data_IF_618183430192
#
_entry.id   IF_618183430192
#
_cell.length_a   1.000
_cell.length_b   1.000
_cell.length_c   1.000
_cell.angle_alpha   90.00
_cell.angle_beta   90.00
_cell.angle_gamma   90.00
#
_symmetry.space_group_name_H-M   'P 1'
#
loop_
_entity.id
_entity.type
_entity.pdbx_description
1 polymer ?
#
# COMPACT_ATOMS: atom_id res chain seq x y z
N UNK A 1 7.13 -7.21 23.18
CA UNK A 1 6.41 -7.76 22.34
C UNK A 1 6.18 -7.16 21.29
N UNK A 2 6.18 -7.02 19.70
CA UNK A 2 5.42 -6.52 19.09
C UNK A 2 4.24 -6.43 19.25
N UNK A 3 3.63 -4.54 18.56
CA UNK A 3 2.13 -4.43 19.11
C UNK A 3 1.77 -4.94 17.69
N UNK A 4 0.13 -3.54 17.87
CA UNK A 4 -0.53 -4.37 16.80
C UNK A 4 0.03 -3.72 15.20
N UNK A 5 -0.40 -4.83 14.22
CA UNK A 5 -0.12 -4.30 12.92
C UNK A 5 -1.60 -4.14 12.40
N UNK A 6 -1.82 -3.10 11.42
CA UNK A 6 -2.90 -3.58 10.21
C UNK A 6 -2.63 -3.78 8.79
N UNK A 7 -3.55 -4.53 8.03
CA UNK A 7 -3.50 -4.38 7.12
C UNK A 7 -4.67 -4.31 5.96
N UNK A 8 -4.62 -3.43 5.18
CA UNK A 8 -5.68 -3.34 4.26
C UNK A 8 -5.73 -4.34 2.99
N UNK A 9 -6.54 -4.49 1.80
CA UNK A 9 -6.37 -5.28 0.99
C UNK A 9 -5.99 -6.52 1.17
N UNK A 10 -5.74 -7.17 2.33
CA UNK A 10 -5.25 -8.31 2.57
C UNK A 10 -5.82 -10.03 2.62
N UNK A 11 -7.05 -10.24 1.59
CA UNK A 11 -7.52 -11.11 1.38
C UNK A 11 -6.76 -11.87 0.53
N UNK A 12 -6.09 -11.33 -0.26
CA UNK A 12 -5.45 -12.43 -1.29
C UNK A 12 -3.82 -11.41 -1.82
N UNK A 13 -2.94 -12.19 -2.62
CA UNK A 13 -2.35 -11.52 -2.80
C UNK A 13 -0.68 -10.63 -2.23
N UNK A 14 -0.46 -9.21 -2.45
CA UNK A 14 0.32 -8.70 -1.78
C UNK A 14 0.35 -8.63 -0.02
N UNK A 15 -0.95 -8.14 0.36
CA UNK A 15 -1.64 -8.06 1.64
C UNK A 15 -1.83 -9.27 2.44
N UNK A 16 -1.96 -10.34 1.83
CA UNK A 16 -2.05 -11.93 2.45
C UNK A 16 -0.75 -11.70 3.24
N UNK A 17 0.22 -11.43 2.09
CA UNK A 17 1.68 -12.05 2.12
C UNK A 17 2.35 -11.03 3.46
N UNK A 18 2.25 -9.56 3.22
CA UNK A 18 2.35 -8.74 4.53
C UNK A 18 1.80 -8.84 5.82
N UNK A 19 0.52 -9.96 5.74
CA UNK A 19 -0.22 -10.51 7.13
C UNK A 19 0.63 -11.25 7.39
N UNK A 20 1.00 -11.88 6.70
CA UNK A 20 1.89 -13.40 7.19
C UNK A 20 3.23 -13.19 7.86
N UNK A 21 3.77 -11.71 6.92
CA UNK A 21 5.26 -11.62 7.30
C UNK A 21 5.52 -11.32 8.44
N UNK A 22 4.26 -9.91 8.59
CA UNK A 22 4.27 -9.02 10.03
C UNK A 22 3.53 -10.27 11.28
N UNK A 23 3.22 -11.35 10.97
CA UNK A 23 2.63 -12.40 12.16
C UNK A 23 3.95 -13.01 12.72
N UNK A 24 4.56 -13.36 11.63
CA UNK A 24 6.03 -13.98 11.92
C UNK A 24 7.48 -13.26 12.82
N UNK A 25 6.85 -12.00 12.50
CA UNK A 25 7.64 -11.05 13.09
C UNK A 25 7.04 -10.82 14.93
N UNK A 26 6.16 -11.58 15.01
CA UNK A 26 5.46 -11.22 16.26
C UNK A 26 4.30 -10.50 16.41
N UNK A 27 4.09 -9.80 15.38
CA UNK A 27 2.71 -8.68 15.71
C UNK A 27 1.41 -9.36 15.68
N UNK A 28 0.67 -8.61 16.49
CA UNK A 28 -1.06 -8.93 16.29
C UNK A 28 -1.54 -8.32 14.92
N UNK A 29 -1.34 -9.21 14.05
CA UNK A 29 -2.04 -8.46 12.80
C UNK A 29 -3.53 -8.63 12.70
N UNK A 30 -4.08 -7.27 12.52
CA UNK A 30 -5.61 -7.39 12.08
C UNK A 30 -5.59 -6.74 10.37
N UNK A 31 -6.31 -7.45 9.54
CA UNK A 31 -7.06 -7.26 8.60
C UNK A 31 -8.03 -6.84 7.78
N UNK A 32 -7.88 -5.89 6.80
CA UNK A 32 -9.47 -6.01 5.97
C UNK A 32 -9.08 -5.82 4.53
N UNK A 33 -10.42 -5.83 4.02
CA UNK A 33 -10.57 -6.17 2.45
C UNK A 33 -11.96 -5.75 2.24
N UNK A 34 -12.15 -5.44 1.20
CA UNK A 34 -13.64 -5.18 0.69
C UNK A 34 -14.29 -6.74 0.39
N UNK A 35 -13.61 -7.84 0.24
CA UNK A 35 -14.13 -9.50 0.36
C UNK A 35 -13.93 -9.91 1.94
N UNK A 36 -14.59 -11.07 1.61
CA UNK A 36 -14.93 -11.59 2.87
C UNK A 36 -13.86 -12.32 3.45
N UNK A 37 -13.37 -12.65 4.14
CA UNK A 37 -11.86 -13.77 4.66
C UNK A 37 -11.32 -12.96 5.18
N UNK A 38 -11.15 -12.01 5.72
CA UNK A 38 -10.30 -11.27 6.66
C UNK A 38 -10.94 -10.86 8.41
N UNK A 39 -10.34 -10.26 9.03
CA UNK A 39 -11.17 -9.89 10.20
C UNK A 39 -12.04 -8.65 10.24
N UNK A 40 -11.99 -8.03 9.60
CA UNK A 40 -13.01 -7.14 9.08
C UNK A 40 -13.74 -6.85 7.62
N UNK A 41 -14.79 -6.58 6.66
CA UNK A 41 -14.94 -6.39 5.73
C UNK A 41 -15.22 -4.56 5.87
N UNK A 42 -13.94 -4.42 5.05
CA UNK A 42 -13.98 -2.65 4.87
C UNK A 42 -13.70 -1.83 3.63
N UNK A 43 -14.74 -1.11 3.47
CA UNK A 43 -14.50 -0.27 2.02
C UNK A 43 -13.62 0.69 2.25
N UNK A 44 -12.14 0.85 1.40
CA UNK A 44 -11.17 1.61 1.89
C UNK A 44 -11.34 3.00 1.27
N UNK A 45 -12.49 3.15 0.13
CA UNK A 45 -12.32 4.46 -0.15
C UNK A 45 -13.48 5.13 0.79
N UNK A 46 -14.93 4.19 1.62
CA UNK A 46 -15.53 4.97 3.05
C UNK A 46 -14.18 5.57 4.21
N UNK A 47 -14.46 7.22 4.35
CA UNK A 47 -13.47 7.33 5.13
C UNK A 47 -14.29 7.19 7.03
N UNK A 48 -16.01 6.60 6.78
CA UNK A 48 -16.75 6.52 7.96
C UNK A 48 -15.73 4.79 8.21
N UNK A 49 -15.78 4.08 7.60
CA UNK A 49 -15.51 2.53 7.81
C UNK A 49 -14.24 2.15 7.77
N UNK A 50 -13.53 3.10 7.67
CA UNK A 50 -11.80 2.97 8.04
C UNK A 50 -11.69 3.30 9.18
N UNK A 51 -12.03 4.58 9.16
CA UNK A 51 -12.19 5.14 10.74
C UNK A 51 -13.12 4.01 12.09
N UNK A 52 -13.99 3.56 11.78
CA UNK A 52 -14.61 3.11 12.70
C UNK A 52 -13.85 1.49 13.25
N UNK A 53 -13.37 0.95 11.55
CA UNK A 53 -12.62 -0.54 11.96
C UNK A 53 -10.86 -0.19 12.70
N UNK A 54 -10.84 1.46 12.51
CA UNK A 54 -9.62 1.61 13.49
C UNK A 54 -9.76 1.83 14.47
N UNK A 55 -10.56 2.55 15.16
CA UNK A 55 -11.13 2.70 16.27
C UNK A 55 -11.40 1.05 17.69
N UNK A 56 -12.32 0.43 16.34
CA UNK A 56 -12.60 -0.63 17.08
C UNK A 56 -11.16 -1.88 17.19
N UNK A 57 -10.22 -1.69 16.07
CA UNK A 57 -8.96 -2.24 16.64
C UNK A 57 -8.44 -1.77 17.83
N UNK A 58 -8.06 -0.25 18.00
CA UNK A 58 -7.42 0.26 18.65
C UNK A 58 -8.40 0.11 20.01
N UNK A 59 -9.53 0.17 20.48
CA UNK A 59 -9.93 -0.38 21.85
C UNK A 59 -9.92 -2.10 22.06
N UNK A 60 -10.02 -3.29 20.64
CA UNK A 60 -10.00 -4.51 21.42
C UNK A 60 -8.35 -5.11 21.82
N UNK A 61 -7.47 -3.83 20.78
CA UNK A 61 -5.75 -4.98 21.05
C UNK A 61 -5.03 -3.83 21.11
N UNK A 62 -5.28 -2.12 21.65
CA UNK A 62 -4.56 -1.23 22.16
C UNK A 62 -3.49 -0.72 20.92
N UNK A 63 -3.06 0.26 20.58
CA UNK A 63 -2.29 1.06 20.02
C UNK A 63 -1.28 0.49 19.18
N UNK A 64 -2.10 1.01 17.96
CA UNK A 64 -1.41 -0.05 16.44
C UNK A 64 0.15 1.20 16.49
N UNK A 65 0.64 0.22 15.81
CA UNK A 65 1.96 0.07 16.14
C UNK A 65 2.62 -0.02 14.17
N UNK A 66 1.90 -0.64 13.36
CA UNK A 66 2.29 -0.86 12.05
C UNK A 66 0.88 -0.46 11.41
N UNK A 67 0.85 0.28 10.27
CA UNK A 67 -0.33 0.71 9.49
C UNK A 67 0.10 0.05 7.89
N UNK A 68 -0.07 -0.57 7.02
CA UNK A 68 0.14 -0.72 5.62
C UNK A 68 -1.51 -0.45 5.19
N UNK A 69 -0.73 0.64 4.06
CA UNK A 69 -2.16 1.00 3.14
C UNK A 69 -2.19 0.12 1.72
N UNK A 70 -2.44 -1.16 1.82
CA UNK A 70 -1.95 -1.93 0.53
C UNK A 70 -3.43 -1.99 -0.17
N UNK A 71 -4.79 -1.83 -0.13
CA UNK A 71 -5.60 -2.19 -0.64
C UNK A 71 -5.40 -1.21 -2.10
N UNK A 72 -5.43 -1.67 -3.19
CA UNK A 72 -5.50 -1.05 -4.53
C UNK A 72 -6.45 -1.54 -5.20
N UNK A 73 -6.75 -1.13 -6.53
CA UNK A 73 -6.94 -1.58 -7.93
C UNK A 73 -6.26 -1.44 -9.11
N UNK A 74 -6.66 -1.99 -10.17
CA UNK A 74 -6.02 -1.36 -11.83
C UNK A 74 -6.90 -1.52 -12.80
N UNK A 75 -7.28 -0.67 -13.48
CA UNK A 75 -8.38 -0.30 -14.63
C UNK A 75 -7.17 0.02 -15.98
N UNK A 76 -7.07 -0.59 -17.13
CA UNK A 76 -7.10 0.14 -18.38
C UNK A 76 -7.90 1.54 -17.93
N UNK A 77 -7.07 2.50 -18.34
CA UNK A 77 -7.59 3.71 -18.51
C UNK A 77 -6.61 4.46 -19.66
N UNK A 78 -7.26 5.49 -20.45
CA UNK A 78 -7.06 6.14 -21.23
C UNK A 78 -7.51 7.18 -21.32
N UNK A 79 -6.98 8.88 -22.01
CA UNK A 79 -7.86 9.84 -21.98
C UNK A 79 -8.76 10.02 -23.26
N UNK A 80 -8.72 9.29 -23.84
CA UNK A 80 -10.00 9.15 -24.83
C UNK A 80 -11.25 8.21 -24.89
N UNK A 81 -11.06 7.93 -23.72
CA UNK A 81 -12.14 6.81 -23.28
C UNK A 81 -13.26 7.95 -23.30
N UNK A 82 -14.84 6.74 -23.71
CA UNK A 82 -15.91 7.62 -23.31
C UNK A 82 -15.84 8.08 -21.67
N UNK A 83 -16.36 9.80 -21.75
CA UNK A 83 -16.56 10.65 -20.61
C UNK A 83 -16.93 9.97 -18.89
N UNK A 84 -18.19 8.90 -19.46
CA UNK A 84 -18.71 8.94 -18.26
C UNK A 84 -18.04 7.47 -17.64
N UNK A 85 -17.29 6.60 -18.32
CA UNK A 85 -16.24 5.62 -18.35
C UNK A 85 -14.96 6.62 -17.63
N UNK A 86 -15.06 7.25 -18.16
CA UNK A 86 -13.31 7.88 -17.59
C UNK A 86 -13.53 8.78 -16.47
N UNK A 87 -14.88 9.07 -15.89
CA UNK A 87 -15.65 9.65 -14.49
C UNK A 87 -15.60 8.38 -13.22
N UNK A 88 -16.32 6.87 -13.98
CA UNK A 88 -16.44 6.05 -13.19
C UNK A 88 -14.98 5.77 -12.70
N UNK A 89 -14.27 5.33 -13.48
CA UNK A 89 -12.88 5.12 -12.91
C UNK A 89 -12.00 6.01 -12.45
N UNK A 90 -11.97 7.44 -13.05
CA UNK A 90 -11.42 8.50 -11.81
C UNK A 90 -12.22 8.25 -10.56
N UNK A 91 -13.39 8.01 -10.26
CA UNK A 91 -13.84 7.61 -9.18
C UNK A 91 -13.17 7.07 -8.31
N UNK A 92 -13.52 5.50 -8.71
CA UNK A 92 -12.83 4.37 -8.14
C UNK A 92 -11.33 4.12 -8.23
N UNK A 93 -10.56 4.54 -9.14
CA UNK A 93 -8.89 4.72 -9.14
C UNK A 93 -8.45 5.52 -8.04
N UNK A 94 -8.95 7.09 -8.04
CA UNK A 94 -8.56 7.85 -6.55
C UNK A 94 -9.39 7.54 -5.40
N UNK A 95 -10.37 6.83 -5.40
CA UNK A 95 -11.21 6.62 -4.08
C UNK A 95 -10.30 5.58 -2.78
N UNK A 96 -9.74 4.60 -3.92
CA UNK A 96 -9.36 3.30 -3.31
C UNK A 96 -8.03 3.66 -3.26
N UNK A 97 -6.83 3.82 -4.38
CA UNK A 97 -5.60 3.44 -4.44
C UNK A 97 -4.86 5.29 -3.84
N UNK A 98 -5.66 6.26 -3.81
CA UNK A 98 -5.34 7.65 -3.20
C UNK A 98 -5.76 7.92 -1.82
N UNK A 99 -7.48 7.80 -1.81
CA UNK A 99 -7.79 8.16 -0.77
C UNK A 99 -8.24 6.90 0.76
N UNK A 100 -8.48 5.97 0.10
CA UNK A 100 -7.97 5.08 0.85
C UNK A 100 -6.94 4.47 1.98
N UNK A 101 -6.37 5.00 1.11
CA UNK A 101 -4.34 5.38 1.82
C UNK A 101 -3.83 6.21 2.44
N UNK A 102 -4.96 7.84 2.35
CA UNK A 102 -4.98 8.54 3.02
C UNK A 102 -6.14 8.09 4.20
N UNK A 103 -7.02 7.79 4.18
CA UNK A 103 -7.75 7.34 5.22
C UNK A 103 -7.66 6.71 6.29
N UNK A 104 -6.46 5.83 6.10
CA UNK A 104 -6.18 4.58 6.89
C UNK A 104 -4.81 5.06 7.41
N UNK A 105 -3.96 6.30 6.98
CA UNK A 105 -2.70 6.86 7.60
C UNK A 105 -3.59 8.39 8.70
N UNK A 106 -4.36 8.51 8.12
CA UNK A 106 -5.20 9.95 9.06
C UNK A 106 -5.72 9.18 9.92
N UNK A 107 -6.34 7.85 9.94
CA UNK A 107 -7.36 7.14 11.19
C UNK A 107 -6.26 6.89 12.45
N UNK A 108 -4.73 6.25 11.82
CA UNK A 108 -3.90 5.72 13.03
C UNK A 108 -2.86 7.13 13.42
N UNK A 109 -2.28 7.77 12.39
CA UNK A 109 -1.67 8.56 12.75
C UNK A 109 -1.78 9.31 14.20
N UNK A 110 -2.90 9.93 14.77
CA UNK A 110 -2.96 10.70 16.25
C UNK A 110 -3.03 9.67 17.52
N UNK A 111 -3.16 8.19 16.95
CA UNK A 111 -2.62 7.26 18.09
C UNK A 111 -1.28 7.12 17.89
N UNK A 112 -0.24 6.65 17.19
CA UNK A 112 1.16 6.29 16.91
C UNK A 112 2.03 7.84 17.19
N UNK A 113 1.11 9.26 16.66
CA UNK A 113 2.06 10.60 17.49
C UNK A 113 1.87 10.12 19.17
N UNK A 114 0.61 10.39 19.40
CA UNK A 114 0.62 9.74 21.29
C UNK A 114 1.56 9.22 21.76
N UNK A 115 1.78 7.94 21.38
CA UNK A 115 2.79 7.36 21.59
C UNK A 115 3.74 7.17 21.49
N UNK A 116 4.24 8.61 20.59
CA UNK A 116 5.83 8.51 20.24
C UNK A 116 6.78 7.46 19.12
N UNK A 117 4.86 6.45 18.59
CA UNK A 117 6.32 6.19 18.03
C UNK A 117 5.49 5.28 16.62
N UNK A 118 5.57 4.53 15.47
CA UNK A 118 4.83 4.07 14.45
C UNK A 118 5.43 4.03 12.98
N UNK A 119 4.80 3.03 12.26
CA UNK A 119 5.08 2.77 10.85
C UNK A 119 3.74 3.23 9.70
N UNK A 120 3.85 4.11 8.97
CA UNK A 120 2.71 4.11 7.79
C UNK A 120 3.33 3.73 6.68
N UNK A 121 3.08 2.68 6.14
CA UNK A 121 3.38 2.19 4.57
C UNK A 121 2.54 2.25 3.78
N UNK A 122 2.86 3.21 2.62
CA UNK A 122 2.20 3.20 1.37
C UNK A 122 2.46 2.24 0.48
N UNK A 123 1.69 1.41 -0.03
CA UNK A 123 2.09 0.48 -1.06
C UNK A 123 1.36 0.95 -2.50
N UNK A 124 2.91 1.22 -3.19
CA UNK A 124 3.09 1.86 -4.41
C UNK A 124 3.51 1.42 -5.52
N UNK A 125 4.17 1.66 -6.73
CA UNK A 125 4.52 1.11 -7.50
C UNK A 125 6.09 1.79 -8.22
N UNK A 126 6.52 1.02 -8.83
CA UNK A 126 8.15 1.31 -9.33
C UNK A 126 7.81 2.19 -10.78
N UNK A 127 6.79 2.44 -11.05
CA UNK A 127 6.74 3.97 -12.30
C UNK A 127 7.10 5.16 -11.54
N UNK A 128 7.12 5.25 -10.53
CA UNK A 128 7.59 6.82 -9.89
C UNK A 128 8.49 6.64 -9.37
N UNK A 129 9.86 5.42 -9.68
CA UNK A 129 11.20 5.60 -9.48
C UNK A 129 11.84 5.74 -10.78
N UNK A 130 12.87 6.43 -10.54
CA UNK A 130 13.94 6.78 -11.56
C UNK A 130 14.75 5.83 -12.29
N UNK A 131 14.59 4.92 -13.50
CA UNK A 131 15.49 3.33 -13.58
C UNK A 131 16.03 4.18 -15.19
N UNK A 132 17.43 3.76 -15.17
CA UNK A 132 18.16 3.74 -16.20
C UNK A 132 17.64 3.09 -17.79
N UNK A 133 17.10 3.93 -18.66
CA UNK A 133 16.68 2.98 -19.82
C UNK A 133 15.37 2.96 -19.93
N UNK A 134 14.27 2.95 -18.90
CA UNK A 134 13.23 2.98 -18.94
C UNK A 134 12.01 4.57 -18.25
N UNK A 135 11.20 4.86 -19.21
CA UNK A 135 10.59 5.86 -18.71
C UNK A 135 9.85 5.86 -17.59
N UNK A 136 9.24 6.69 -16.87
CA UNK A 136 8.70 6.81 -15.69
C UNK A 136 7.37 6.62 -16.16
N UNK A 137 6.32 6.30 -15.53
CA UNK A 137 5.10 5.83 -15.56
C UNK A 137 4.88 4.08 -15.88
N UNK A 138 3.19 3.67 -16.04
CA UNK A 138 2.90 2.87 -16.40
C UNK A 138 2.87 2.23 -17.78
N UNK A 139 2.91 3.50 -18.66
CA UNK A 139 2.44 3.37 -20.05
C UNK A 139 1.17 3.90 -19.95
N UNK A 140 0.71 3.87 -21.29
CA UNK A 140 -0.36 4.99 -22.20
C UNK A 140 -1.79 4.31 -21.35
N UNK A 141 -1.95 3.09 -20.90
CA UNK A 141 -2.98 3.05 -20.18
C UNK A 141 -3.47 2.88 -18.74
N UNK A 142 -2.48 3.77 -18.18
CA UNK A 142 -2.05 3.46 -16.64
C UNK A 142 -2.48 4.80 -15.97
N UNK A 143 -3.30 6.07 -17.05
CA UNK A 143 -3.18 7.74 -16.53
C UNK A 143 -3.40 7.94 -14.99
N UNK A 144 -4.51 7.01 -14.66
CA UNK A 144 -5.24 7.60 -13.80
C UNK A 144 -4.60 5.99 -12.50
N UNK A 145 -4.47 5.14 -12.75
CA UNK A 145 -3.66 4.66 -12.02
C UNK A 145 -1.80 5.46 -11.67
N UNK A 146 -1.36 5.59 -12.31
CA UNK A 146 -0.27 6.52 -12.11
C UNK A 146 -0.42 7.63 -11.42
N UNK A 147 -1.47 7.95 -11.81
CA UNK A 147 -2.04 9.89 -11.11
C UNK A 147 -1.83 9.49 -9.41
N UNK A 148 -3.11 8.00 -9.09
CA UNK A 148 -3.15 7.59 -7.66
C UNK A 148 -1.78 7.13 -7.25
N UNK A 149 -1.12 7.01 -7.91
CA UNK A 149 0.22 6.25 -6.77
C UNK A 149 1.18 7.53 -6.75
N UNK A 150 0.94 8.00 -7.92
CA UNK A 150 2.00 9.47 -7.47
C UNK A 150 1.34 10.33 -6.52
N UNK A 151 0.50 10.60 -6.06
CA UNK A 151 -0.13 11.41 -5.48
C UNK A 151 0.31 11.04 -4.15
N UNK A 152 0.66 9.19 -3.95
CA UNK A 152 1.25 8.68 -2.34
C UNK A 152 2.31 9.14 -1.83
N UNK A 153 2.87 9.47 -2.96
CA UNK A 153 4.62 10.24 -3.37
C UNK A 153 4.19 11.84 -2.31
N UNK A 154 3.29 12.39 -2.44
CA UNK A 154 3.23 13.69 -1.61
C UNK A 154 3.07 13.27 -0.28
N UNK A 155 1.45 12.59 -0.26
CA UNK A 155 1.35 11.77 1.26
C UNK A 155 2.75 11.52 1.98
N UNK A 156 3.86 10.55 1.66
CA UNK A 156 5.05 9.71 2.11
C UNK A 156 5.40 11.32 2.96
N UNK A 157 6.15 12.18 1.78
CA UNK A 157 7.05 13.32 1.84
C UNK A 157 6.19 13.93 3.18
N UNK A 158 5.20 14.70 3.19
CA UNK A 158 4.26 15.55 3.98
C UNK A 158 4.44 15.14 5.41
N UNK A 159 4.04 13.90 4.94
CA UNK A 159 3.09 13.12 6.16
C UNK A 159 4.83 12.53 7.30
N UNK A 160 5.85 12.42 6.59
CA UNK A 160 7.37 11.96 6.77
C UNK A 160 7.85 13.61 8.03
N UNK A 161 7.06 14.89 7.43
CA UNK A 161 8.25 15.73 7.52
C UNK A 161 7.08 15.87 9.11
N UNK A 162 5.79 15.90 8.90
CA UNK A 162 5.25 16.62 9.55
C UNK A 162 4.67 15.15 11.05
N UNK A 163 4.95 14.08 10.82
CA UNK A 163 4.56 13.02 12.20
C UNK A 163 6.12 12.66 12.46
N UNK A 164 7.32 12.48 11.76
CA UNK A 164 8.57 12.71 12.26
C UNK A 164 9.36 13.30 13.39
N UNK A 165 8.87 14.65 13.41
CA UNK A 165 9.45 14.96 15.20
C UNK A 165 8.11 14.38 16.13
N UNK A 166 7.36 13.14 16.31
CA UNK A 166 6.35 12.51 17.03
C UNK A 166 6.84 10.85 17.28
N UNK A 167 8.26 10.65 16.26
CA UNK A 167 8.77 9.47 16.23
C UNK A 167 7.96 8.39 15.46
N UNK A 168 7.22 8.87 14.57
CA UNK A 168 6.29 8.05 13.61
C UNK A 168 7.06 8.45 12.01
N UNK A 169 7.83 7.21 11.65
CA UNK A 169 7.77 7.33 10.14
C UNK A 169 6.43 6.92 8.94
N UNK A 170 7.17 7.27 8.08
CA UNK A 170 6.56 7.45 7.01
C UNK A 170 7.31 6.71 5.55
N UNK A 171 7.01 6.23 5.09
CA UNK A 171 7.46 5.42 3.45
C UNK A 171 6.41 4.57 3.04
N UNK A 172 6.97 4.55 1.78
CA UNK A 172 6.41 3.52 0.49
C UNK A 172 6.97 2.54 -0.20
N UNK A 173 6.56 1.43 -0.67
CA UNK A 173 7.18 0.66 -1.00
C UNK A 173 6.40 0.56 -2.29
N UNK A 174 7.83 0.91 -3.45
CA UNK A 174 7.12 1.10 -4.87
C UNK A 174 7.90 0.03 -5.66
N UNK A 175 7.03 -1.28 -5.75
CA UNK A 175 7.42 -2.68 -6.75
C UNK A 175 7.28 -2.34 -7.76
N UNK A 176 8.51 -3.32 -8.85
CA UNK A 176 7.70 -3.73 -9.65
C UNK A 176 6.73 -5.07 -9.81
N UNK A 177 6.33 -5.57 -10.75
CA UNK A 177 6.09 -6.78 -10.96
C UNK A 177 5.66 -7.82 -10.51
N UNK A 178 4.59 -8.08 -9.35
CA UNK A 178 4.63 -8.81 -8.28
C UNK A 178 3.59 -9.75 -8.60
N UNK A 179 3.46 -11.02 -8.40
CA UNK A 179 2.76 -12.03 -8.76
C UNK A 179 1.33 -12.70 -7.94
N UNK A 180 0.36 -11.49 -8.08
CA UNK A 180 -1.06 -11.06 -7.59
C UNK A 180 -2.30 -11.71 -8.59
N UNK A 181 -2.87 -11.70 -8.12
CA UNK A 181 -4.13 -12.23 -9.09
C UNK A 181 -4.69 -10.51 -9.67
N UNK A 182 -4.25 -9.35 -9.18
CA UNK A 182 -4.42 -7.64 -9.82
C UNK A 182 -3.40 -8.49 -11.14
N UNK A 183 -2.31 -8.36 -10.75
CA UNK A 183 -1.61 -8.59 -12.04
C UNK A 183 -1.87 -9.58 -13.18
N UNK A 184 -2.30 -10.67 -12.75
CA UNK A 184 -2.23 -11.96 -13.82
C UNK A 184 -3.29 -10.94 -14.81
N UNK A 185 -4.80 -10.23 -13.60
CA UNK A 185 -6.01 -10.34 -14.75
C UNK A 185 -5.59 -9.11 -15.52
N UNK A 186 -4.95 -7.95 -14.97
CA UNK A 186 -4.73 -7.01 -15.42
C UNK A 186 -3.77 -7.32 -17.15
N UNK A 187 -2.88 -8.26 -16.73
CA UNK A 187 -2.07 -8.72 -17.86
C UNK A 187 -2.63 -9.70 -18.83
N UNK A 188 -3.66 -10.35 -18.40
CA UNK A 188 -4.05 -11.50 -19.07
C UNK A 188 -4.06 -11.68 -20.21
N UNK A 189 -3.10 -12.77 -21.63
CA UNK A 189 -2.72 -12.48 -22.45
C UNK A 189 -2.02 -11.63 -23.01
N UNK A 190 -0.90 -11.06 -21.66
CA UNK A 190 0.34 -10.11 -22.19
C UNK A 190 1.35 -10.11 -21.49
N UNK A 191 1.29 -11.46 -20.93
CA UNK A 191 2.54 -11.90 -19.89
C UNK A 191 3.76 -12.78 -21.06
N UNK A 192 4.84 -12.11 -21.47
CA UNK A 192 5.71 -13.05 -22.16
C UNK A 192 6.41 -13.57 -21.75
N UNK A 193 7.07 -14.76 -21.58
CA UNK A 193 8.14 -15.36 -20.96
C UNK A 193 9.18 -14.32 -20.35
N UNK A 194 9.70 -13.55 -20.97
CA UNK A 194 10.80 -12.45 -20.39
C UNK A 194 10.37 -11.37 -19.65
N UNK A 195 8.77 -10.86 -19.36
CA UNK A 195 7.98 -10.71 -18.40
C UNK A 195 7.67 -11.71 -17.25
N UNK A 196 7.40 -12.91 -17.45
CA UNK A 196 7.43 -13.85 -17.04
C UNK A 196 8.48 -14.07 -15.75
N UNK A 197 9.33 -14.04 -16.24
CA UNK A 197 10.96 -14.15 -15.47
C UNK A 197 11.17 -13.17 -14.65
N UNK A 198 10.59 -11.57 -14.71
CA UNK A 198 11.21 -10.22 -13.91
C UNK A 198 9.47 -10.33 -12.27
N UNK A 199 8.79 -11.31 -12.48
CA UNK A 199 7.99 -11.35 -11.47
C UNK A 199 8.26 -11.56 -10.55
N UNK A 200 7.93 -10.95 -9.39
CA UNK A 200 8.70 -11.15 -7.94
C UNK A 200 7.26 -11.91 -7.51
N UNK A 201 8.04 -12.78 -6.66
CA UNK A 201 7.07 -13.19 -5.42
C UNK A 201 6.44 -12.15 -4.43
N UNK A 202 5.09 -12.52 -3.53
CA UNK A 202 4.52 -11.52 -2.25
C UNK A 202 5.61 -11.41 -1.28
N UNK A 203 6.06 -12.74 -1.47
CA UNK A 203 7.17 -13.20 -0.17
C UNK A 203 8.60 -12.08 -0.35
N UNK A 204 8.88 -12.22 -1.34
CA UNK A 204 10.02 -11.34 -1.35
C UNK A 204 9.42 -9.72 -1.18
N UNK A 205 8.40 -9.18 -1.77
CA UNK A 205 7.93 -7.95 -1.07
C UNK A 205 7.72 -7.68 0.31
N UNK A 206 7.15 -8.74 0.91
CA UNK A 206 6.59 -8.89 2.03
C UNK A 206 8.38 -8.72 2.96
N UNK A 207 9.12 -9.17 2.41
CA UNK A 207 10.88 -9.23 3.18
C UNK A 207 11.31 -8.06 2.96
N UNK A 208 11.06 -7.50 1.97
CA UNK A 208 11.63 -5.63 2.09
C UNK A 208 10.50 -4.73 2.83
N UNK A 209 9.21 -5.09 3.13
CA UNK A 209 8.65 -4.99 4.57
C UNK A 209 9.01 -5.01 5.84
N UNK A 210 9.10 -6.06 6.31
CA UNK A 210 10.08 -6.39 7.41
C UNK A 210 11.19 -5.61 7.38
N UNK A 211 12.23 -5.60 6.34
CA UNK A 211 13.48 -5.04 6.56
C UNK A 211 13.80 -3.81 6.83
N UNK A 212 12.48 -3.13 6.28
CA UNK A 212 12.03 -1.77 6.18
C UNK A 212 11.86 -1.21 7.69
N UNK A 213 10.83 -2.24 8.74
CA UNK A 213 10.30 -2.16 9.94
C UNK A 213 11.18 -2.28 10.74
N UNK A 214 12.62 -3.27 10.47
CA UNK A 214 13.71 -3.49 11.52
C UNK A 214 14.32 -2.48 11.19
N UNK A 215 14.62 -1.51 10.34
CA UNK A 215 15.86 -0.30 10.56
C UNK A 215 15.09 0.67 12.32
N UNK A 216 14.49 0.31 13.01
CA UNK A 216 14.18 0.97 13.77
C UNK A 216 13.47 2.32 14.12
N UNK A 217 13.33 3.20 15.39
CA UNK A 217 12.87 4.34 15.52
C UNK A 217 13.56 5.24 14.10
N UNK A 218 15.21 5.02 14.08
CA UNK A 218 15.83 6.56 13.61
C UNK A 218 16.18 5.75 11.87
N UNK A 219 15.70 4.90 11.85
CA UNK A 219 15.20 4.22 10.28
C UNK A 219 14.84 5.23 9.18
N UNK A 220 14.55 4.32 7.94
CA UNK A 220 14.23 5.42 6.69
C UNK A 220 12.79 6.54 7.23
N UNK A 221 12.79 7.97 6.53
CA UNK A 221 11.09 8.09 6.41
C UNK A 221 11.12 8.98 5.52
N UNK A 222 10.03 9.38 4.77
CA UNK A 222 10.05 10.15 3.56
C UNK A 222 10.38 9.63 2.64
N UNK A 223 10.76 8.28 2.32
CA UNK A 223 11.27 7.58 1.26
C UNK A 223 10.42 6.52 0.63
N UNK A 224 10.52 6.67 -1.13
CA UNK A 224 10.05 6.06 -1.87
C UNK A 224 11.12 4.79 -1.94
N UNK A 225 10.77 3.66 -1.28
CA UNK A 225 11.64 2.43 -1.30
C UNK A 225 11.42 1.68 -2.62
N UNK A 226 12.13 1.39 -3.60
CA UNK A 226 12.31 0.58 -4.86
C UNK A 226 12.62 -1.03 -3.84
N UNK A 227 11.07 -1.73 -4.69
CA UNK A 227 11.57 -3.03 -4.63
C UNK A 227 11.62 -3.64 -5.96
N UNK A 228 12.67 -3.96 -6.21
CA UNK A 228 12.89 -4.18 -7.90
C UNK A 228 13.30 -5.75 -8.08
N UNK A 229 12.49 -6.47 -8.93
CA UNK A 229 13.45 -8.36 -8.75
C UNK A 229 14.80 -7.81 -9.43
N UNK A 230 15.11 -8.94 -8.31
CA UNK A 230 16.95 -9.21 -8.91
C UNK A 230 17.33 -10.79 -9.12
N UNK A 231 17.63 -10.54 -10.40
CA UNK A 231 17.92 -12.04 -11.17
C UNK A 231 18.89 -13.23 -10.63
#
# INVERSE_FOLDING_TARGET
VPGVAVVTGAAVGLGAAFAQALRHEGYRVVTSDIAAGCDAVVDVADAAQVKAWVDDVVAQHGPIEVAVANAGIARATHPLDPWDKGLDDFSAMIGVNLAGAYHLGRAVAPGMAAAGAGNIVLVSTDHMVDRPGRATGGGAWMDLYDAAKWGLRGLVESWALALGPSGVRVNSLCMGATDTPMLRSFMAGRITPEFEAQIMSPEHVAGVLVDLLREGPTGRTGEQVPVLFRP
#
